data_IF_701623670799
#
_entry.id   IF_701623670799
#
_cell.length_a   1.000
_cell.length_b   1.000
_cell.length_c   1.000
_cell.angle_alpha   90.00
_cell.angle_beta   90.00
_cell.angle_gamma   90.00
#
_symmetry.space_group_name_H-M   'P 1'
#
loop_
_entity.id
_entity.type
_entity.pdbx_description
1 polymer ?
#
# COMPACT_ATOMS: atom_id res chain seq x y z
N UNK A 1 -6.04 30.25 -3.52
CA UNK A 1 -7.31 30.53 -3.64
C UNK A 1 -8.17 29.78 -2.66
N UNK A 2 -9.35 29.68 -2.48
CA UNK A 2 -10.03 29.43 -1.51
C UNK A 2 -11.33 28.41 -2.25
N UNK A 3 -11.37 27.29 -1.56
CA UNK A 3 -12.52 26.25 -2.06
C UNK A 3 -12.84 25.80 -1.58
N UNK A 4 -14.46 25.80 -1.46
CA UNK A 4 -15.63 25.16 -1.11
C UNK A 4 -15.17 23.51 -0.73
N UNK A 5 -15.88 22.79 -0.32
CA UNK A 5 -15.68 21.48 0.20
C UNK A 5 -16.19 20.70 -1.16
N UNK A 6 -17.26 21.14 -1.72
CA UNK A 6 -17.51 20.36 -2.89
C UNK A 6 -16.50 20.70 -4.40
N UNK A 7 -16.07 22.00 -4.23
CA UNK A 7 -15.06 22.27 -5.18
C UNK A 7 -13.88 21.59 -4.81
N UNK A 8 -12.75 20.95 -4.04
CA UNK A 8 -11.85 20.54 -3.67
C UNK A 8 -12.40 19.03 -3.86
N UNK A 9 -13.51 18.52 -3.78
CA UNK A 9 -13.61 17.19 -3.91
C UNK A 9 -13.53 16.98 -5.43
N UNK A 10 -14.09 17.98 -6.05
CA UNK A 10 -13.63 17.59 -7.46
C UNK A 10 -13.21 18.02 -8.04
N UNK A 11 -12.21 18.85 -7.82
CA UNK A 11 -10.56 18.98 -7.79
C UNK A 11 -9.83 17.74 -7.97
N UNK A 12 -10.23 16.80 -6.93
CA UNK A 12 -9.55 15.59 -6.31
C UNK A 12 -10.51 14.31 -7.19
N UNK A 13 -11.05 14.68 -7.91
CA UNK A 13 -11.90 13.69 -8.25
C UNK A 13 -12.17 12.68 -7.58
N UNK A 14 -13.06 13.02 -6.10
CA UNK A 14 -13.26 12.03 -4.89
C UNK A 14 -15.01 12.73 -4.60
N UNK A 15 -15.37 11.97 -3.84
CA UNK A 15 -16.83 12.76 -2.83
C UNK A 15 -16.42 13.44 -1.79
N UNK A 16 -17.41 14.34 -1.33
CA UNK A 16 -17.57 15.28 -0.11
C UNK A 16 -17.18 14.20 0.98
N UNK A 17 -17.45 13.22 1.19
CA UNK A 17 -17.34 12.48 2.24
C UNK A 17 -16.31 12.30 2.42
N UNK A 18 -15.54 11.79 1.41
CA UNK A 18 -13.68 11.47 1.04
C UNK A 18 -13.28 12.60 1.51
N UNK A 19 -13.55 13.50 0.95
CA UNK A 19 -12.65 14.96 2.08
C UNK A 19 -12.76 15.24 3.37
N UNK A 20 -13.80 14.59 3.92
CA UNK A 20 -14.33 14.86 5.08
C UNK A 20 -13.54 13.72 5.84
N UNK A 21 -13.36 12.71 4.96
CA UNK A 21 -12.03 11.74 5.62
C UNK A 21 -10.87 11.86 5.54
N UNK A 22 -10.46 12.78 4.82
CA UNK A 22 -9.05 13.29 4.69
C UNK A 22 -8.46 14.04 5.86
N UNK A 23 -9.93 14.75 6.26
CA UNK A 23 -9.83 15.96 7.32
C UNK A 23 -9.64 15.16 8.54
N UNK A 24 -10.64 14.07 8.90
CA UNK A 24 -10.61 13.38 10.05
C UNK A 24 -9.53 12.68 10.19
N UNK A 25 -8.56 12.05 9.35
CA UNK A 25 -7.10 11.64 9.42
C UNK A 25 -6.09 12.71 9.21
N UNK A 26 -6.63 13.85 9.73
CA UNK A 26 -5.36 14.81 9.49
C UNK A 26 -4.68 15.21 8.41
N UNK A 27 -5.11 14.66 6.98
CA UNK A 27 -4.62 15.19 6.35
C UNK A 27 -4.77 16.41 5.80
N UNK A 28 -5.73 17.38 6.06
CA UNK A 28 -6.21 18.47 5.32
C UNK A 28 -6.84 19.38 6.56
N UNK A 29 -7.32 20.48 6.27
CA UNK A 29 -7.38 21.17 7.65
C UNK A 29 -8.33 22.56 7.12
N UNK A 30 -9.49 22.25 7.33
CA UNK A 30 -10.68 23.64 6.87
C UNK A 30 -10.03 24.89 7.70
N UNK A 31 -10.37 25.94 6.85
CA UNK A 31 -10.27 27.35 7.99
C UNK A 31 -11.41 27.66 7.45
N UNK A 32 -11.58 28.34 8.64
CA UNK A 32 -12.99 29.16 8.77
C UNK A 32 -12.90 31.00 8.15
N UNK A 33 -13.61 30.91 7.16
CA UNK A 33 -13.80 32.73 7.04
C UNK A 33 -14.24 33.31 8.16
N UNK A 34 -13.05 33.78 8.66
CA UNK A 34 -13.49 35.16 9.35
C UNK A 34 -15.05 36.34 9.49
N UNK A 35 -15.07 36.44 8.13
CA UNK A 35 -16.54 37.37 7.82
C UNK A 35 -17.57 36.64 7.61
N UNK A 36 -17.32 35.36 6.47
CA UNK A 36 -18.63 34.87 6.52
C UNK A 36 -18.88 33.14 7.81
N UNK A 37 -17.92 33.00 8.64
CA UNK A 37 -18.14 31.98 8.85
C UNK A 37 -17.91 30.49 8.41
N UNK A 38 -17.92 30.42 7.06
CA UNK A 38 -17.73 29.15 6.10
C UNK A 38 -16.52 28.54 5.81
N UNK A 39 -16.50 27.40 6.30
CA UNK A 39 -15.27 26.47 5.70
C UNK A 39 -14.82 26.55 4.66
N UNK A 40 -13.43 26.72 4.01
CA UNK A 40 -12.70 26.39 3.01
C UNK A 40 -11.24 26.01 3.00
N UNK A 41 -10.69 25.48 1.90
CA UNK A 41 -9.91 25.25 1.99
C UNK A 41 -8.82 26.11 0.45
N UNK A 42 -7.56 25.41 0.70
CA UNK A 42 -6.75 26.41 -0.09
C UNK A 42 -6.19 24.99 -0.83
N UNK A 43 -4.94 25.57 -1.66
CA UNK A 43 -4.13 25.31 -2.77
C UNK A 43 -3.21 24.10 -2.23
N UNK A 44 -2.60 24.61 -0.75
CA UNK A 44 -1.98 23.81 -0.44
C UNK A 44 -2.45 22.39 0.18
N UNK A 45 -4.19 22.42 0.62
CA UNK A 45 -4.55 21.23 0.52
C UNK A 45 -4.70 19.72 -0.08
N UNK A 46 -4.27 20.83 -1.51
CA UNK A 46 -4.37 19.62 -2.70
C UNK A 46 -3.37 19.29 -2.49
N UNK A 47 -2.22 19.55 -2.32
CA UNK A 47 -0.92 19.31 -2.24
C UNK A 47 -0.28 17.78 -0.89
N UNK A 48 -0.93 18.54 -0.31
CA UNK A 48 -1.31 17.46 1.10
C UNK A 48 -2.21 16.25 0.56
N UNK A 49 -2.92 16.18 0.08
CA UNK A 49 -3.53 14.92 -0.07
C UNK A 49 -2.93 14.47 -1.42
N UNK A 50 -2.38 15.07 -2.31
CA UNK A 50 -1.56 14.15 -3.36
C UNK A 50 -0.39 13.35 -2.40
N UNK A 51 0.01 14.84 -1.18
CA UNK A 51 1.60 13.21 -0.50
C UNK A 51 0.98 12.67 0.07
N UNK A 52 0.00 12.74 0.62
CA UNK A 52 -0.61 11.71 1.66
C UNK A 52 -0.90 10.61 0.82
N UNK A 53 -1.48 10.73 -0.01
CA UNK A 53 -1.60 9.57 -1.25
C UNK A 53 -0.37 8.67 -1.20
N UNK A 54 0.45 9.35 -1.77
CA UNK A 54 1.82 8.77 -1.93
C UNK A 54 2.40 7.99 -0.58
N UNK A 55 2.19 8.58 -0.02
CA UNK A 55 2.65 7.78 1.69
C UNK A 55 2.11 6.49 1.91
N UNK A 56 0.57 6.76 1.75
CA UNK A 56 -0.15 5.68 1.51
C UNK A 56 0.61 4.25 0.46
N UNK A 57 0.90 4.64 -0.17
CA UNK A 57 1.58 3.68 -1.37
C UNK A 57 2.74 3.07 -0.85
N UNK A 58 3.63 4.20 0.43
CA UNK A 58 5.01 3.72 0.30
C UNK A 58 4.80 3.00 2.04
N UNK A 59 3.60 2.97 2.41
CA UNK A 59 3.61 1.90 3.35
C UNK A 59 3.35 2.82 4.72
N UNK A 60 3.71 4.05 4.52
CA UNK A 60 3.25 4.32 5.89
C UNK A 60 2.15 5.04 6.69
N UNK A 61 1.54 4.50 7.73
CA UNK A 61 0.06 4.52 8.57
C UNK A 61 0.14 5.62 8.38
N UNK A 62 -1.56 5.76 8.28
CA UNK A 62 -2.63 6.69 8.67
C UNK A 62 -1.69 7.35 9.90
N UNK A 63 -1.32 7.43 11.07
CA UNK A 63 -0.54 7.99 12.20
C UNK A 63 0.35 8.61 11.73
N UNK A 64 1.39 8.12 11.10
CA UNK A 64 2.45 8.75 10.74
C UNK A 64 2.15 9.48 9.75
N UNK A 65 1.55 9.10 8.71
CA UNK A 65 1.10 10.55 7.76
C UNK A 65 0.83 11.92 8.49
N UNK A 66 -0.30 11.71 9.38
CA UNK A 66 -0.43 12.71 9.97
C UNK A 66 0.88 13.85 10.73
N UNK A 67 1.09 13.07 11.50
CA UNK A 67 2.74 13.40 11.96
C UNK A 67 3.59 14.13 11.12
N UNK A 68 3.87 13.22 10.08
CA UNK A 68 4.50 13.89 8.58
C UNK A 68 4.07 15.00 8.11
N UNK A 69 3.32 15.69 8.28
CA UNK A 69 2.22 16.71 8.24
C UNK A 69 3.44 18.15 8.77
N UNK A 70 3.25 18.18 9.67
CA UNK A 70 4.55 18.76 10.53
C UNK A 70 6.16 18.30 10.49
N UNK A 71 6.84 17.76 9.96
CA UNK A 71 7.85 17.27 9.73
C UNK A 71 8.79 17.92 9.19
N UNK A 72 10.23 18.88 9.54
CA UNK A 72 10.72 19.14 9.11
C UNK A 72 11.76 19.02 7.98
N UNK A 73 12.35 19.29 7.41
CA UNK A 73 13.12 18.55 5.92
C UNK A 73 13.64 16.96 6.28
N UNK A 74 14.57 17.62 7.05
CA UNK A 74 15.43 16.71 8.28
C UNK A 74 14.31 15.28 8.20
N UNK A 75 13.91 15.51 9.66
CA UNK A 75 12.57 14.33 10.09
C UNK A 75 11.95 13.68 8.34
N UNK A 76 11.83 14.23 7.58
CA UNK A 76 11.41 13.92 6.37
C UNK A 76 12.55 12.64 6.24
N UNK A 77 13.39 13.50 5.71
CA UNK A 77 14.49 12.77 5.05
C UNK A 77 15.22 11.14 5.86
N UNK A 78 14.67 11.45 7.38
CA UNK A 78 14.67 10.33 8.34
C UNK A 78 13.79 9.09 7.94
N UNK A 79 12.64 9.86 8.09
CA UNK A 79 11.24 8.65 7.72
C UNK A 79 11.22 7.93 6.52
N UNK A 80 11.99 8.79 5.69
CA UNK A 80 12.00 8.16 4.04
C UNK A 80 12.95 7.04 4.49
N UNK A 81 14.21 7.48 4.38
CA UNK A 81 15.36 5.97 5.00
C UNK A 81 14.97 4.91 5.71
N UNK A 82 14.55 5.22 6.97
CA UNK A 82 13.79 4.29 7.75
C UNK A 82 12.70 3.39 7.00
N UNK A 83 11.95 3.81 6.06
CA UNK A 83 10.98 3.76 5.54
C UNK A 83 12.03 2.36 4.24
N UNK A 84 12.51 2.73 3.79
CA UNK A 84 13.30 2.54 2.49
C UNK A 84 14.43 1.12 3.04
N UNK A 85 15.07 1.53 4.47
CA UNK A 85 15.52 0.08 4.98
C UNK A 85 14.43 -0.97 5.11
N UNK A 86 13.35 -0.94 5.99
CA UNK A 86 12.08 -1.60 6.13
C UNK A 86 11.76 -2.31 4.72
N UNK A 87 11.62 -1.55 3.78
CA UNK A 87 11.58 -2.43 2.36
C UNK A 87 12.45 -3.16 1.70
N UNK A 88 13.73 -2.79 2.06
CA UNK A 88 14.84 -3.45 1.63
C UNK A 88 14.49 -5.02 2.68
N UNK A 89 14.78 -4.91 3.46
CA UNK A 89 14.03 -6.16 4.71
C UNK A 89 13.31 -6.90 3.86
N UNK A 90 12.57 -6.54 3.78
CA UNK A 90 11.08 -6.59 3.17
C UNK A 90 11.10 -7.68 2.08
N UNK A 91 12.03 -7.26 1.02
CA UNK A 91 12.18 -7.20 -0.30
C UNK A 91 13.34 -8.29 -0.38
N UNK A 92 14.05 -8.65 1.08
CA UNK A 92 14.90 -9.91 1.58
C UNK A 92 14.35 -10.88 1.78
N UNK A 93 13.24 -10.87 2.56
CA UNK A 93 12.64 -11.57 3.28
C UNK A 93 11.86 -12.53 2.11
N UNK A 94 11.02 -11.75 1.40
CA UNK A 94 10.12 -12.17 -0.01
C UNK A 94 11.04 -12.72 -0.43
N UNK A 95 12.23 -12.29 -1.12
CA UNK A 95 13.33 -13.42 -2.20
C UNK A 95 13.58 -14.63 -1.63
N UNK A 96 13.67 -14.57 -0.34
CA UNK A 96 14.23 -15.83 0.11
C UNK A 96 12.96 -16.75 0.63
N UNK A 97 11.27 -16.14 0.88
CA UNK A 97 10.30 -17.10 0.91
C UNK A 97 10.10 -17.80 -0.59
N UNK A 98 10.41 -16.78 -1.37
CA UNK A 98 10.24 -17.56 -3.29
C UNK A 98 11.08 -18.03 -3.37
N UNK A 99 12.30 -18.36 -3.17
CA UNK A 99 13.16 -19.34 -3.34
C UNK A 99 12.78 -20.85 -2.57
N UNK A 100 12.12 -20.78 -1.42
CA UNK A 100 11.64 -21.71 -0.74
C UNK A 100 10.72 -22.33 -1.70
N UNK A 101 9.49 -21.43 -1.78
CA UNK A 101 8.43 -21.83 -2.90
C UNK A 101 8.88 -22.57 -4.18
N UNK A 102 9.53 -21.92 -4.57
CA UNK A 102 9.88 -22.38 -5.81
C UNK A 102 10.73 -24.09 -5.83
N UNK A 103 11.46 -24.18 -4.89
CA UNK A 103 12.08 -25.41 -4.65
C UNK A 103 10.67 -26.50 -4.18
N UNK A 104 9.95 -25.84 -3.44
CA UNK A 104 8.77 -26.95 -3.19
C UNK A 104 7.44 -27.18 -4.32
N UNK A 105 7.91 -25.93 -5.37
CA UNK A 105 6.66 -26.01 -6.70
C UNK A 105 7.40 -27.11 -7.06
N UNK A 106 8.74 -27.19 -7.47
CA UNK A 106 9.56 -27.57 -8.62
C UNK A 106 9.78 -29.30 -8.19
N UNK A 107 9.71 -29.66 -6.87
CA UNK A 107 9.73 -30.68 -5.98
C UNK A 107 8.50 -31.58 -6.19
N UNK A 108 7.22 -30.93 -5.50
CA UNK A 108 5.77 -31.38 -6.12
C UNK A 108 6.02 -31.40 -7.49
N UNK A 109 6.48 -30.72 -8.33
CA UNK A 109 5.71 -30.62 -9.99
C UNK A 109 6.62 -32.44 -10.27
N UNK A 110 7.96 -32.35 -9.95
CA UNK A 110 8.68 -33.58 -10.36
C UNK A 110 8.08 -35.10 -9.51
N UNK A 111 7.87 -34.60 -8.52
CA UNK A 111 6.85 -35.22 -7.79
C UNK A 111 5.69 -36.28 -8.64
N UNK A 112 4.47 -35.10 -9.04
CA UNK A 112 3.61 -35.39 -10.06
C UNK A 112 4.08 -36.16 -10.72
N UNK A 113 5.10 -35.67 -12.17
CA UNK A 113 5.24 -36.39 -13.12
C UNK A 113 5.93 -37.84 -13.03
N UNK A 114 6.44 -37.94 -12.11
CA UNK A 114 7.10 -39.69 -11.63
C UNK A 114 6.30 -40.22 -11.38
N UNK A 115 5.17 -39.61 -10.44
CA UNK A 115 3.93 -40.63 -10.16
C UNK A 115 3.15 -41.04 -11.31
N UNK A 116 2.73 -39.61 -12.31
CA UNK A 116 2.11 -39.80 -13.76
C UNK A 116 2.98 -41.06 -14.95
N UNK A 117 4.43 -41.15 -14.34
CA UNK A 117 4.82 -42.29 -15.37
C UNK A 117 5.04 -43.19 -14.64
N UNK A 118 5.58 -43.24 -13.52
CA UNK A 118 4.95 -44.77 -13.01
C UNK A 118 3.95 -45.36 -12.95
N UNK A 119 2.85 -44.43 -12.91
CA UNK A 119 1.21 -45.25 -13.18
C UNK A 119 1.15 -45.48 -14.92
N UNK A 120 1.68 -45.05 -15.73
CA UNK A 120 2.29 -45.88 -17.19
C UNK A 120 2.34 -46.89 -17.05
N UNK A 121 4.10 -46.90 -16.34
CA UNK A 121 4.85 -47.96 -16.62
C UNK A 121 4.75 -49.10 -16.29
N UNK A 122 3.88 -48.51 -14.87
CA UNK A 122 3.75 -50.04 -14.14
C UNK A 122 2.22 -50.34 -14.08
N UNK A 123 1.84 -50.18 -15.27
CA UNK A 123 0.37 -50.11 -15.22
C UNK A 123 0.14 -51.86 -15.83
N UNK A 124 0.73 -51.99 -14.33
CA UNK A 124 0.64 -53.65 -14.98
C UNK A 124 -0.66 -54.23 -14.37
N UNK A 125 -1.36 -55.09 -14.56
CA UNK A 125 -2.50 -55.64 -14.56
C UNK A 125 -2.67 -55.31 -12.62
N UNK A 126 -3.59 -54.93 -12.26
CA UNK A 126 -3.95 -54.98 -10.80
C UNK A 126 -2.88 -56.34 -10.28
N UNK A 127 -2.82 -57.19 -10.67
CA UNK A 127 -2.84 -58.77 -9.90
C UNK A 127 -1.00 -58.53 -9.43
N UNK A 128 -0.19 -57.58 -10.36
CA UNK A 128 1.19 -57.88 -10.11
C UNK A 128 1.07 -56.62 -9.19
N UNK A 129 0.29 -56.20 -8.20
CA UNK A 129 0.16 -55.55 -6.98
C UNK A 129 0.30 -57.11 -5.78
N UNK A 130 -1.26 -57.67 -6.11
CA UNK A 130 -1.28 -58.36 -5.26
C UNK A 130 -0.22 -59.45 -4.82
#
# INVERSE_FOLDING_TARGET
MKYKISELAKLLGVSTNTVRRYEDMGYISAVRDENSGYRYYNDDDIFSVMNAKMHVKYGFSHEQISQMQSFSLEETIDAYKKRIDEMDKQITYMTYLRHRLKDDYLLMNKAATYSDTVSYTHLPSPRDRG
#
